data_IF_563138298702
#
_entry.id   IF_563138298702
#
_cell.length_a   1.000
_cell.length_b   1.000
_cell.length_c   1.000
_cell.angle_alpha   90.00
_cell.angle_beta   90.00
_cell.angle_gamma   90.00
#
_symmetry.space_group_name_H-M   'P 1'
#
loop_
_entity.id
_entity.type
_entity.pdbx_description
1 polymer ?
#
# COMPACT_ATOMS: atom_id res chain seq x y z
N UNK A 1 -12.70 -62.12 52.37
CA UNK A 1 -12.05 -62.17 50.82
C UNK A 1 -12.70 -61.42 50.09
N UNK A 2 -12.73 -59.90 50.14
CA UNK A 2 -13.50 -58.85 49.74
C UNK A 2 -12.39 -57.89 49.65
N UNK A 3 -10.92 -57.21 49.48
CA UNK A 3 -10.50 -56.42 49.77
C UNK A 3 -8.90 -56.49 48.65
N UNK A 4 -9.02 -57.38 47.52
CA UNK A 4 -8.10 -57.22 46.60
C UNK A 4 -8.54 -56.38 45.66
N UNK A 5 -9.99 -56.18 45.45
CA UNK A 5 -10.22 -55.68 43.95
C UNK A 5 -10.06 -54.40 43.50
N UNK A 6 -10.28 -53.24 44.60
CA UNK A 6 -10.41 -52.16 45.08
C UNK A 6 -9.19 -51.23 44.37
N UNK A 7 -8.13 -52.07 44.84
CA UNK A 7 -6.69 -51.35 45.09
C UNK A 7 -6.54 -51.13 43.64
N UNK A 8 -6.88 -52.45 42.48
CA UNK A 8 -6.55 -52.42 41.28
C UNK A 8 -7.08 -51.22 40.37
N UNK A 9 -8.09 -50.89 40.24
CA UNK A 9 -8.91 -50.40 40.06
C UNK A 9 -8.39 -48.85 40.16
N UNK A 10 -7.93 -48.70 40.91
CA UNK A 10 -7.40 -46.44 41.28
C UNK A 10 -6.13 -46.98 40.59
N UNK A 11 -4.97 -47.87 40.56
CA UNK A 11 -4.06 -47.73 40.22
C UNK A 11 -4.18 -47.82 38.18
N UNK A 12 -5.12 -48.01 37.66
CA UNK A 12 -5.10 -48.11 36.07
C UNK A 12 -6.07 -46.66 35.71
N UNK A 13 -6.44 -45.88 36.76
CA UNK A 13 -7.26 -45.04 36.88
C UNK A 13 -6.00 -43.58 36.70
N UNK A 14 -5.12 -43.90 37.80
CA UNK A 14 -4.12 -42.90 37.51
C UNK A 14 -3.29 -42.83 36.02
N UNK A 15 -2.74 -43.82 36.17
CA UNK A 15 -1.73 -44.32 34.72
C UNK A 15 -2.22 -43.64 33.45
N UNK A 16 -3.87 -43.78 33.34
CA UNK A 16 -4.38 -42.95 31.72
C UNK A 16 -4.40 -41.55 31.95
N UNK A 17 -4.72 -40.67 33.56
CA UNK A 17 -4.16 -39.52 33.80
C UNK A 17 -3.22 -39.10 33.28
N UNK A 18 -2.26 -39.34 33.47
CA UNK A 18 -1.04 -38.70 34.01
C UNK A 18 -0.42 -38.95 31.91
N UNK A 19 -1.38 -39.96 31.30
CA UNK A 19 -0.39 -39.77 30.05
C UNK A 19 -1.56 -38.90 29.04
N UNK A 20 -2.37 -38.53 29.09
CA UNK A 20 -3.53 -37.22 28.63
C UNK A 20 -2.94 -35.56 29.25
N UNK A 21 -1.94 -35.59 30.03
CA UNK A 21 -1.36 -34.29 30.31
C UNK A 21 -0.43 -34.18 29.80
N UNK A 22 0.55 -35.29 28.74
CA UNK A 22 1.45 -34.53 27.77
C UNK A 22 1.14 -33.71 26.41
N UNK A 23 0.08 -34.15 25.87
CA UNK A 23 -0.10 -33.64 24.42
C UNK A 23 -0.19 -32.09 24.13
N UNK A 24 0.26 -31.22 25.75
CA UNK A 24 0.01 -29.47 24.97
C UNK A 24 1.34 -29.36 24.42
N UNK A 25 1.16 -29.46 22.84
CA UNK A 25 2.46 -29.36 21.92
C UNK A 25 2.72 -28.00 22.00
N UNK A 26 3.62 -27.44 22.54
CA UNK A 26 4.09 -26.20 22.33
C UNK A 26 4.02 -25.61 20.95
N UNK A 27 3.02 -25.40 20.41
CA UNK A 27 2.91 -24.43 19.22
C UNK A 27 4.19 -23.49 19.80
N UNK A 28 4.56 -23.08 18.79
CA UNK A 28 6.16 -22.01 18.96
C UNK A 28 5.16 -21.23 17.94
N UNK A 29 5.58 -20.13 18.44
CA UNK A 29 4.89 -18.96 17.51
C UNK A 29 5.82 -19.24 16.83
N UNK A 30 4.97 -19.74 14.83
CA UNK A 30 5.85 -19.41 13.72
C UNK A 30 6.15 -17.90 13.31
N UNK A 31 7.14 -17.20 13.84
CA UNK A 31 7.47 -16.27 13.11
C UNK A 31 7.36 -15.53 11.94
N UNK A 32 6.11 -15.59 11.27
CA UNK A 32 5.88 -14.85 9.74
C UNK A 32 6.66 -14.26 9.03
N UNK A 33 7.49 -15.30 8.24
CA UNK A 33 8.75 -14.94 7.40
C UNK A 33 8.76 -13.53 6.74
N UNK A 34 8.78 -12.00 7.38
CA UNK A 34 8.70 -11.08 6.58
C UNK A 34 8.66 -11.33 5.56
N UNK A 35 8.00 -11.53 4.68
CA UNK A 35 7.98 -11.47 3.22
C UNK A 35 8.79 -10.56 2.32
N UNK A 36 9.79 -10.77 1.75
CA UNK A 36 10.69 -9.88 1.18
C UNK A 36 9.75 -9.03 0.23
N UNK A 37 9.44 -7.47 0.42
CA UNK A 37 9.17 -6.49 -0.51
C UNK A 37 8.86 -6.93 -1.77
N UNK A 38 7.57 -7.27 -2.32
CA UNK A 38 7.27 -7.51 -3.47
C UNK A 38 7.33 -6.09 -4.63
N UNK A 39 8.12 -6.56 -5.48
CA UNK A 39 8.03 -5.49 -6.42
C UNK A 39 6.54 -4.98 -6.64
N UNK A 40 6.83 -3.78 -7.02
CA UNK A 40 5.53 -2.82 -7.02
C UNK A 40 5.34 -3.53 -8.76
N UNK A 41 3.41 -3.59 -8.75
CA UNK A 41 2.82 -3.88 -10.30
C UNK A 41 3.04 -3.31 -11.13
N UNK A 42 3.28 -3.37 -11.88
CA UNK A 42 3.52 -3.37 -13.61
C UNK A 42 1.68 -2.49 -13.96
N UNK A 43 1.98 -1.46 -14.27
CA UNK A 43 0.91 -0.53 -14.56
C UNK A 43 1.22 -0.14 -16.07
N UNK A 44 -0.08 -0.49 -17.19
CA UNK A 44 0.06 0.37 -18.16
C UNK A 44 -1.63 1.16 -18.20
N UNK A 45 -1.52 1.98 -19.16
CA UNK A 45 -2.69 2.98 -19.31
C UNK A 45 -4.14 2.38 -18.64
N UNK A 46 -4.34 1.20 -19.36
CA UNK A 46 -5.91 0.41 -19.57
C UNK A 46 -5.52 -0.10 -17.77
N UNK A 47 -4.72 -0.72 -17.22
CA UNK A 47 -4.64 -0.77 -16.00
C UNK A 47 -4.20 -0.09 -15.00
N UNK A 48 -3.74 1.52 -15.13
CA UNK A 48 -4.53 2.93 -14.59
C UNK A 48 -5.82 3.23 -14.70
N UNK A 49 -6.52 3.18 -15.64
CA UNK A 49 -7.84 3.48 -15.39
C UNK A 49 -8.48 2.39 -14.63
N UNK A 50 -8.56 1.12 -14.81
CA UNK A 50 -8.81 0.04 -14.07
C UNK A 50 -8.84 0.60 -12.17
N UNK A 51 -7.67 0.91 -12.16
CA UNK A 51 -7.23 1.28 -10.96
C UNK A 51 -8.09 2.67 -10.32
N UNK A 52 -8.12 3.60 -11.34
CA UNK A 52 -8.92 4.42 -10.57
C UNK A 52 -10.54 3.71 -10.67
N UNK A 53 -10.63 3.30 -11.27
CA UNK A 53 -12.51 2.42 -10.96
C UNK A 53 -12.32 1.97 -9.93
N UNK A 54 -11.25 0.98 -9.34
CA UNK A 54 -11.54 0.41 -8.67
C UNK A 54 -11.56 1.93 -6.94
N UNK A 55 -11.35 2.54 -6.95
CA UNK A 55 -11.08 3.81 -6.01
C UNK A 55 -12.69 4.40 -5.80
N UNK A 56 -13.50 4.19 -7.07
CA UNK A 56 -14.85 4.87 -6.89
C UNK A 56 -15.32 4.46 -5.35
N UNK A 57 -15.90 5.71 -5.25
CA UNK A 57 -16.28 6.31 -4.09
C UNK A 57 -15.56 6.46 -2.54
N UNK A 58 -14.58 6.93 -3.12
CA UNK A 58 -13.11 7.06 -2.35
C UNK A 58 -12.54 8.52 -3.29
N UNK A 59 -12.03 9.56 -2.18
CA UNK A 59 -11.50 10.09 -3.45
C UNK A 59 -9.57 9.86 -2.60
N UNK A 60 -9.22 10.15 -4.32
CA UNK A 60 -7.47 9.20 -4.40
C UNK A 60 -7.00 10.50 -5.03
N UNK A 61 -5.93 10.63 -4.64
CA UNK A 61 -4.27 11.14 -4.72
C UNK A 61 -3.17 10.19 -5.32
N UNK A 62 -3.36 10.23 -6.93
CA UNK A 62 -2.41 9.55 -7.64
C UNK A 62 -0.84 10.29 -7.66
N UNK A 63 0.46 9.95 -6.95
CA UNK A 63 1.53 10.48 -7.28
C UNK A 63 2.21 9.90 -8.41
N UNK A 64 2.82 10.92 -9.30
CA UNK A 64 3.77 9.85 -10.35
C UNK A 64 5.51 10.29 -10.14
N UNK A 65 6.59 9.91 -9.84
CA UNK A 65 7.89 9.93 -9.09
C UNK A 65 9.14 8.91 -9.89
N UNK A 66 10.00 8.94 -9.84
CA UNK A 66 10.98 8.83 -10.23
C UNK A 66 12.28 8.54 -9.34
N UNK A 67 13.17 7.46 -9.55
CA UNK A 67 14.53 7.40 -8.77
C UNK A 67 15.87 8.60 -8.88
N UNK A 68 15.57 9.06 -10.16
CA UNK A 68 16.25 9.95 -10.44
C UNK A 68 15.57 11.41 -10.43
N UNK A 69 14.24 11.44 -9.85
CA UNK A 69 13.60 12.94 -9.72
C UNK A 69 14.05 13.67 -8.31
N UNK A 70 14.94 14.46 -8.02
CA UNK A 70 15.22 15.29 -6.37
C UNK A 70 14.16 15.73 -5.88
N UNK A 71 13.18 16.50 -6.40
CA UNK A 71 12.20 16.77 -5.76
C UNK A 71 11.73 15.96 -5.44
N UNK A 72 10.79 14.72 -6.13
CA UNK A 72 9.95 13.88 -5.57
C UNK A 72 10.46 13.02 -4.24
N UNK A 73 12.29 12.94 -4.26
CA UNK A 73 12.81 12.61 -3.02
C UNK A 73 12.40 12.83 -1.71
N UNK A 74 12.36 14.53 -2.00
CA UNK A 74 11.86 15.53 -0.83
C UNK A 74 10.45 16.09 -0.60
N UNK A 75 9.48 15.24 -1.49
CA UNK A 75 8.46 15.32 -1.07
C UNK A 75 7.84 14.43 -0.59
N UNK A 76 8.81 13.30 -0.83
CA UNK A 76 7.58 11.85 -0.55
C UNK A 76 7.66 11.26 1.26
N UNK A 77 8.88 12.03 1.90
CA UNK A 77 8.51 12.12 3.25
C UNK A 77 6.72 12.72 3.81
N UNK A 78 6.67 13.83 3.10
CA UNK A 78 5.32 14.86 3.32
C UNK A 78 4.14 13.91 2.81
N UNK A 79 4.32 13.39 1.58
CA UNK A 79 3.23 12.56 0.56
C UNK A 79 2.72 11.57 1.97
N UNK A 80 3.99 10.73 2.62
CA UNK A 80 3.51 9.47 3.82
C UNK A 80 2.81 10.31 4.59
N UNK A 81 3.37 11.26 5.33
CA UNK A 81 2.16 12.10 6.27
C UNK A 81 0.87 12.60 5.95
N UNK A 82 0.84 13.11 4.80
CA UNK A 82 -0.54 13.47 4.34
C UNK A 82 -1.46 11.77 4.32
N UNK A 83 -0.74 11.15 3.61
CA UNK A 83 -1.54 10.15 3.74
C UNK A 83 -2.11 9.43 5.03
N UNK A 84 -1.23 9.50 5.89
CA UNK A 84 -1.57 8.89 7.33
C UNK A 84 -2.68 9.82 7.67
N UNK A 85 -2.45 11.09 7.50
CA UNK A 85 -3.24 12.37 8.18
C UNK A 85 -4.91 12.08 7.65
N UNK A 86 -4.93 11.84 6.58
CA UNK A 86 -6.22 11.67 6.11
C UNK A 86 -7.04 10.63 5.44
N UNK A 87 -6.05 9.69 5.85
CA UNK A 87 -6.65 8.40 6.01
C UNK A 87 -7.90 8.20 6.45
N UNK A 88 -8.16 8.45 7.79
CA UNK A 88 -9.09 8.09 8.20
C UNK A 88 -10.46 8.98 7.64
N UNK A 89 -10.35 10.23 7.11
CA UNK A 89 -11.37 10.91 6.59
C UNK A 89 -11.69 10.22 4.94
N UNK A 90 -10.93 9.02 4.74
CA UNK A 90 -11.47 8.67 3.47
C UNK A 90 -9.95 8.57 1.95
N UNK A 91 -9.39 9.46 2.59
CA UNK A 91 -8.14 9.72 1.52
C UNK A 91 -7.56 8.43 1.19
N UNK A 92 -7.75 7.92 -0.33
CA UNK A 92 -6.96 7.04 -0.74
C UNK A 92 -5.45 7.57 -1.33
N UNK A 93 -4.16 7.21 -0.96
CA UNK A 93 -2.93 7.77 -1.93
C UNK A 93 -2.09 6.37 -2.50
N UNK A 94 -1.95 6.40 -3.81
CA UNK A 94 -1.06 5.52 -4.68
C UNK A 94 0.12 6.27 -5.30
N UNK A 95 1.29 5.51 -5.65
CA UNK A 95 2.41 5.98 -5.96
C UNK A 95 2.25 5.18 -7.23
N UNK A 96 2.85 6.05 -8.35
CA UNK A 96 3.53 5.60 -9.48
C UNK A 96 4.85 5.95 -9.94
N UNK A 97 5.82 4.56 -10.01
CA UNK A 97 7.63 5.19 -10.09
C UNK A 97 7.31 4.72 -11.92
N UNK A 98 7.90 6.14 -12.47
CA UNK A 98 7.99 6.34 -13.64
C UNK A 98 9.50 6.15 -14.47
N UNK A 99 9.96 5.30 -13.47
CA UNK A 99 11.50 4.30 -13.60
C UNK A 99 11.53 3.23 -14.96
N UNK A 100 12.60 3.45 -15.70
CA UNK A 100 12.63 2.40 -16.87
C UNK A 100 12.92 1.08 -16.29
N UNK A 101 12.61 0.06 -16.67
CA UNK A 101 12.34 -1.46 -16.26
C UNK A 101 14.39 -1.51 -15.56
N UNK A 102 14.99 -0.98 -16.04
CA UNK A 102 16.70 -1.03 -15.56
C UNK A 102 16.91 -0.75 -14.25
N UNK A 103 16.29 0.03 -13.47
CA UNK A 103 16.15 0.90 -12.56
C UNK A 103 15.68 0.29 -11.48
N UNK A 104 15.24 -0.86 -11.54
CA UNK A 104 14.15 -1.85 -10.31
C UNK A 104 14.97 -1.50 -9.41
N UNK A 105 16.13 -2.26 -9.08
CA UNK A 105 16.88 -1.86 -7.91
C UNK A 105 17.33 -0.65 -7.09
N UNK A 106 16.88 0.22 -7.79
CA UNK A 106 17.06 1.81 -7.46
C UNK A 106 15.72 2.18 -7.44
N UNK A 107 14.49 1.65 -7.45
CA UNK A 107 13.25 2.08 -7.10
C UNK A 107 13.07 0.83 -5.93
N UNK A 108 13.97 -0.18 -5.49
CA UNK A 108 14.03 -1.23 -3.95
C UNK A 108 13.89 -0.26 -3.06
N UNK A 109 15.53 0.19 -3.33
CA UNK A 109 15.98 0.84 -2.32
C UNK A 109 15.60 2.18 -2.18
N UNK A 110 14.71 2.59 -3.05
CA UNK A 110 13.83 4.17 -2.54
C UNK A 110 12.93 3.45 -1.47
N UNK A 111 12.15 2.51 -2.03
CA UNK A 111 10.71 2.37 -1.33
C UNK A 111 11.43 1.97 0.16
N UNK A 112 12.48 1.31 0.57
CA UNK A 112 12.90 0.67 1.48
C UNK A 112 13.19 2.41 2.21
N UNK A 113 13.88 3.06 1.87
CA UNK A 113 14.17 4.39 2.49
C UNK A 113 13.00 4.72 3.02
N UNK A 114 11.85 5.10 2.31
CA UNK A 114 10.89 5.89 2.26
C UNK A 114 9.63 5.62 2.96
N UNK A 115 9.17 3.68 3.00
CA UNK A 115 8.65 3.17 3.39
C UNK A 115 7.34 3.81 3.27
N UNK A 116 6.82 3.93 2.51
CA UNK A 116 5.22 4.06 1.77
C UNK A 116 4.12 3.49 2.90
N UNK A 117 3.44 4.06 3.11
CA UNK A 117 1.87 3.51 3.83
C UNK A 117 0.97 3.41 3.16
N UNK A 118 1.20 3.33 1.80
CA UNK A 118 0.32 3.47 0.69
C UNK A 118 1.14 2.65 -0.90
N UNK A 119 -0.34 2.10 -1.45
CA UNK A 119 0.64 1.24 -2.59
C UNK A 119 1.46 1.99 -3.46
N UNK A 120 2.40 1.33 -3.96
CA UNK A 120 3.49 1.80 -5.44
C UNK A 120 2.81 1.05 -6.19
N UNK A 121 3.01 1.20 -8.03
CA UNK A 121 2.82 0.40 -8.76
C UNK A 121 4.02 1.25 -10.17
N UNK A 122 4.70 0.32 -10.81
CA UNK A 122 5.72 1.19 -11.55
C UNK A 122 4.91 0.92 -13.22
N UNK A 123 5.32 2.24 -13.86
CA UNK A 123 5.05 2.11 -15.27
C UNK A 123 5.93 1.00 -15.72
N UNK A 124 4.92 0.65 -17.26
CA UNK A 124 5.22 -0.59 -18.19
C UNK A 124 6.57 -0.22 -18.54
N UNK A 125 7.51 -0.69 -19.20
CA UNK A 125 7.93 -0.04 -20.06
C UNK A 125 7.67 0.43 -21.51
N UNK A 126 8.32 1.30 -22.22
CA UNK A 126 7.96 1.29 -23.42
C UNK A 126 6.07 2.43 -23.44
N UNK A 127 5.88 3.05 -24.73
CA UNK A 127 4.57 3.63 -24.59
C UNK A 127 4.80 5.00 -24.13
N UNK A 128 5.56 5.68 -23.41
CA UNK A 128 5.36 7.12 -22.25
C UNK A 128 4.32 7.68 -22.78
N UNK A 129 4.34 8.16 -24.05
CA UNK A 129 3.34 9.56 -24.75
C UNK A 129 1.93 8.53 -24.44
N UNK A 130 1.96 7.42 -24.41
CA UNK A 130 0.27 6.52 -24.46
C UNK A 130 0.03 6.58 -23.37
N UNK A 131 0.80 6.30 -22.15
CA UNK A 131 0.13 6.44 -20.72
C UNK A 131 0.33 7.64 -20.40
N UNK A 132 1.37 8.67 -20.31
CA UNK A 132 1.17 10.12 -19.87
C UNK A 132 -0.59 10.59 -20.50
N UNK A 133 -0.58 10.64 -21.90
CA UNK A 133 -2.00 10.98 -22.54
C UNK A 133 -2.92 10.42 -21.72
N UNK A 134 -2.91 9.35 -21.62
CA UNK A 134 -3.72 8.37 -20.70
C UNK A 134 -4.45 8.54 -18.97
N UNK A 135 -3.54 9.46 -19.15
CA UNK A 135 -3.45 9.74 -17.45
C UNK A 135 -3.71 11.21 -17.33
N UNK A 136 -3.30 12.09 -17.87
CA UNK A 136 -3.69 13.68 -18.33
C UNK A 136 -3.22 13.94 -19.39
N UNK A 137 -4.26 14.26 -20.61
CA UNK A 137 -3.78 14.75 -21.79
C UNK A 137 -2.81 15.92 -21.59
N UNK A 138 -2.39 16.35 -22.30
CA UNK A 138 -1.21 17.60 -22.39
C UNK A 138 0.08 17.45 -21.27
N UNK A 139 -0.29 16.76 -20.40
CA UNK A 139 0.95 16.30 -19.56
C UNK A 139 1.97 15.86 -20.30
N UNK A 140 3.10 16.80 -19.57
CA UNK A 140 4.54 16.74 -20.46
C UNK A 140 5.50 15.48 -19.91
N UNK A 141 5.23 14.64 -18.38
CA UNK A 141 6.01 13.99 -18.42
C UNK A 141 6.74 14.58 -16.87
N UNK A 142 6.53 15.63 -16.62
CA UNK A 142 7.36 16.59 -16.13
C UNK A 142 7.29 15.93 -14.59
N UNK A 143 8.27 15.73 -13.90
CA UNK A 143 8.26 15.02 -12.37
C UNK A 143 8.46 16.31 -11.19
N UNK A 144 7.99 15.86 -10.09
CA UNK A 144 6.96 15.11 -9.13
C UNK A 144 5.75 15.89 -10.35
N UNK A 145 4.37 14.84 -10.03
CA UNK A 145 3.17 15.28 -10.89
C UNK A 145 1.88 14.79 -9.31
N UNK A 146 1.23 14.64 -9.60
CA UNK A 146 0.21 14.32 -8.65
C UNK A 146 -1.18 14.69 -9.09
N UNK A 147 -2.34 13.87 -9.07
CA UNK A 147 -3.24 14.20 -9.85
C UNK A 147 -4.95 13.70 -8.92
N UNK A 148 -5.47 14.69 -8.44
CA UNK A 148 -6.54 14.35 -7.43
C UNK A 148 -8.29 13.80 -8.40
N UNK A 149 -8.82 13.02 -7.48
CA UNK A 149 -9.71 11.87 -8.13
C UNK A 149 -10.76 12.33 -7.20
N UNK A 150 -12.17 12.57 -7.63
CA UNK A 150 -13.60 12.78 -6.78
C UNK A 150 -13.29 11.11 -6.37
N UNK A 151 -14.31 11.29 -5.78
CA UNK A 151 -15.51 10.08 -5.32
C UNK A 151 -15.60 9.56 -6.55
N UNK A 152 -16.64 10.04 -7.81
CA UNK A 152 -16.97 9.57 -8.63
C UNK A 152 -15.82 9.50 -9.93
N UNK A 153 -14.27 9.34 -9.42
CA UNK A 153 -13.82 9.18 -10.47
C UNK A 153 -12.67 10.10 -11.11
N UNK A 154 -13.53 11.11 -11.31
CA UNK A 154 -13.47 12.17 -12.38
C UNK A 154 -12.13 12.89 -11.70
N UNK A 155 -10.99 13.32 -12.65
CA UNK A 155 -10.15 14.54 -12.07
C UNK A 155 -10.80 15.27 -11.81
N UNK A 156 -9.83 15.99 -10.49
CA UNK A 156 -10.60 16.68 -9.47
C UNK A 156 -9.41 18.27 -8.98
N UNK A 157 -8.32 17.88 -9.51
CA UNK A 157 -7.14 18.84 -9.67
C UNK A 157 -5.63 18.21 -10.04
N UNK A 158 -4.89 18.93 -9.93
CA UNK A 158 -3.12 18.52 -9.95
C UNK A 158 -2.63 19.20 -9.57
N UNK A 159 -0.95 18.93 -9.11
CA UNK A 159 0.24 19.76 -8.66
C UNK A 159 1.32 18.91 -9.46
N UNK A 160 1.77 19.76 -10.39
CA UNK A 160 2.66 19.77 -11.52
C UNK A 160 4.13 20.43 -10.86
N UNK A 161 4.93 19.79 -10.88
CA UNK A 161 6.37 20.33 -9.74
C UNK A 161 6.09 19.70 -8.50
N UNK A 162 7.48 20.49 -8.05
CA UNK A 162 7.50 20.38 -6.63
C UNK A 162 5.98 21.27 -6.11
N UNK A 163 5.49 20.32 -5.10
CA UNK A 163 4.63 21.32 -4.38
C UNK A 163 5.03 21.34 -2.73
N UNK A 164 4.57 22.62 -1.95
CA UNK A 164 4.39 22.48 -0.84
C UNK A 164 3.06 21.74 0.17
N UNK A 165 3.06 21.50 1.57
CA UNK A 165 2.28 21.19 2.33
C UNK A 165 1.14 21.40 2.28
N UNK A 166 0.69 22.71 2.07
CA UNK A 166 -0.28 23.85 2.13
C UNK A 166 -0.73 23.34 0.72
N UNK A 167 -0.05 23.23 -0.33
CA UNK A 167 -0.96 23.04 -1.66
C UNK A 167 -1.34 21.62 -1.89
N UNK A 168 -0.87 20.81 -1.10
CA UNK A 168 -1.14 19.20 -1.25
C UNK A 168 -2.56 19.51 -0.08
N UNK A 169 -2.61 19.95 1.59
CA UNK A 169 -3.64 20.32 2.10
C UNK A 169 -4.73 21.17 1.28
N UNK A 170 -4.56 21.82 0.89
CA UNK A 170 -6.18 22.29 0.08
C UNK A 170 -6.35 22.20 -1.04
N UNK A 171 -5.70 21.43 -1.55
CA UNK A 171 -6.16 20.77 -2.97
C UNK A 171 -6.92 19.07 -1.82
N UNK A 172 -6.09 18.46 -1.14
CA UNK A 172 -6.80 17.39 -0.18
C UNK A 172 -8.37 17.32 0.64
N UNK A 173 -8.17 18.81 0.98
CA UNK A 173 -9.55 19.15 1.49
C UNK A 173 -10.95 19.78 0.75
N UNK A 174 -10.44 20.26 -0.37
CA UNK A 174 -11.60 20.59 -1.56
C UNK A 174 -11.87 19.05 -2.20
N UNK A 175 -10.60 17.85 -2.30
CA UNK A 175 -11.39 17.13 -2.79
C UNK A 175 -12.28 16.23 -1.85
N UNK A 176 -12.22 16.25 -0.73
CA UNK A 176 -12.56 15.77 0.59
C UNK A 176 -14.28 16.17 1.04
N UNK A 177 -14.69 17.73 0.41
CA UNK A 177 -15.62 18.18 0.35
C UNK A 177 -16.38 17.89 -0.84
N UNK A 178 -15.98 18.27 -1.82
CA UNK A 178 -16.65 17.73 -3.18
C UNK A 178 -16.97 16.90 -3.63
N UNK A 179 -17.50 15.34 -2.46
CA UNK A 179 -18.45 14.17 -2.42
C UNK A 179 -19.22 14.37 -1.25
N UNK A 180 -19.58 15.76 -0.79
CA UNK A 180 -20.67 15.27 -0.01
C UNK A 180 -22.13 15.76 -0.33
N UNK A 181 -22.67 15.77 -1.48
CA UNK A 181 -23.90 16.09 -2.24
C UNK A 181 -24.88 14.78 -2.55
#
# INVERSE_FOLDING_TARGET
MRAEGMAMRIRTCFVALVLLAAATALAAPQASKTAAPRDPQIIDVQAYQKLIEQYHGKPLLVTFWATWCEPCRDEYPMLNELAKQYAPQGLKVVGVNMDDDGDLILMRRFLVRYKPVFPNYRKKAGGEELFRQGVMPGWNGALPASFFYGKDGRPAGHVLGEGTRDTYEAAIRTLLTSGSN
#
